data_IF_394789621513
#
_entry.id   IF_394789621513
#
_cell.length_a   1.000
_cell.length_b   1.000
_cell.length_c   1.000
_cell.angle_alpha   90.00
_cell.angle_beta   90.00
_cell.angle_gamma   90.00
#
_symmetry.space_group_name_H-M   'P 1'
#
loop_
_entity.id
_entity.type
_entity.pdbx_description
1 polymer ?
#
# COMPACT_ATOMS: atom_id res chain seq x y z
N UNK A 1 -23.43 15.72 -2.80
CA UNK A 1 -24.14 15.14 -1.75
C UNK A 1 -23.95 14.02 -1.76
N UNK A 2 -23.56 12.75 -1.19
CA UNK A 2 -23.11 11.64 -1.09
C UNK A 2 -24.87 10.99 -2.01
N UNK A 3 -24.27 9.83 -3.00
CA UNK A 3 -24.71 9.47 -3.47
C UNK A 3 -24.58 7.74 -2.84
N UNK A 4 -25.57 6.79 -2.53
CA UNK A 4 -25.43 5.53 -2.48
C UNK A 4 -24.38 5.16 -3.39
N UNK A 5 -23.71 3.96 -2.90
CA UNK A 5 -22.20 2.99 -3.03
C UNK A 5 -21.52 4.24 -3.68
N UNK A 6 -21.24 5.13 -2.96
CA UNK A 6 -19.80 6.10 -3.52
C UNK A 6 -18.85 5.90 -2.52
N UNK A 7 -17.69 5.59 -2.79
CA UNK A 7 -16.32 5.11 -2.20
C UNK A 7 -15.53 6.41 -1.67
N UNK A 8 -15.70 7.34 -3.02
CA UNK A 8 -14.52 8.09 -3.21
C UNK A 8 -15.46 9.60 -2.42
N UNK A 9 -14.45 10.73 -2.38
CA UNK A 9 -14.64 11.81 -1.76
C UNK A 9 -15.81 12.29 -2.38
N UNK A 10 -16.57 12.90 -1.94
CA UNK A 10 -17.51 13.94 -2.61
C UNK A 10 -16.81 15.61 -3.36
N UNK A 11 -17.19 16.17 -4.91
CA UNK A 11 -16.38 16.73 -5.04
C UNK A 11 -16.26 17.76 -4.17
N UNK A 12 -15.09 18.77 -4.46
CA UNK A 12 -14.38 19.77 -3.84
C UNK A 12 -15.64 20.74 -4.25
N UNK A 13 -16.09 21.40 -3.13
CA UNK A 13 -17.19 22.90 -3.19
C UNK A 13 -16.13 23.79 -2.85
N UNK A 14 -14.46 23.53 -2.51
CA UNK A 14 -13.77 24.63 -1.99
C UNK A 14 -12.36 23.96 -2.15
N UNK A 15 -11.34 25.33 -2.92
CA UNK A 15 -10.14 24.95 -3.05
C UNK A 15 -9.58 24.19 -2.14
N UNK A 16 -10.01 24.38 -1.10
CA UNK A 16 -9.27 23.30 0.43
C UNK A 16 -9.38 21.57 0.10
N UNK A 17 -10.62 21.98 -0.47
CA UNK A 17 -11.12 20.63 -0.47
C UNK A 17 -10.42 19.56 -1.54
N UNK A 18 -10.35 20.43 -3.02
CA UNK A 18 -9.43 19.63 -4.19
C UNK A 18 -8.28 19.19 -3.52
N UNK A 19 -7.39 20.28 -2.70
CA UNK A 19 -6.19 19.99 -2.27
C UNK A 19 -6.16 18.89 -1.40
N UNK A 20 -6.93 18.54 -0.46
CA UNK A 20 -7.09 17.36 0.50
C UNK A 20 -7.66 16.10 -0.35
N UNK A 21 -8.39 15.94 -1.66
CA UNK A 21 -8.34 14.95 -2.58
C UNK A 21 -6.97 14.50 -2.88
N UNK A 22 -6.31 15.43 -3.91
CA UNK A 22 -4.81 15.74 -4.26
C UNK A 22 -4.19 14.68 -3.25
N UNK A 23 -3.97 15.21 -2.12
CA UNK A 23 -2.64 14.78 -1.13
C UNK A 23 -3.72 13.75 -0.79
N UNK A 24 -4.69 13.43 -0.85
CA UNK A 24 -5.37 11.50 -0.26
C UNK A 24 -4.96 10.63 -1.24
N UNK A 25 -5.28 11.05 -2.38
CA UNK A 25 -5.26 10.16 -3.82
C UNK A 25 -3.59 9.99 -3.72
N UNK A 26 -2.45 10.84 -4.01
CA UNK A 26 -0.89 10.68 -3.42
C UNK A 26 -1.27 9.41 -2.31
N UNK A 27 -1.22 9.58 -1.33
CA UNK A 27 -1.43 8.82 0.19
C UNK A 27 -1.73 7.68 -0.31
N UNK A 28 -2.73 7.67 -0.50
CA UNK A 28 -3.39 6.01 -1.21
C UNK A 28 -2.99 4.97 -2.01
N UNK A 29 -1.92 6.08 -2.93
CA UNK A 29 -0.93 5.38 -4.11
C UNK A 29 0.04 4.64 -3.35
N UNK A 30 0.90 5.39 -2.06
CA UNK A 30 2.11 4.80 -1.45
C UNK A 30 1.13 3.62 -1.03
N UNK A 31 0.60 4.01 -0.18
CA UNK A 31 -0.58 2.61 0.94
C UNK A 31 -0.65 1.57 -0.25
N UNK A 32 -0.99 1.49 -1.05
CA UNK A 32 -1.56 0.19 -2.31
C UNK A 32 -0.17 -0.28 -2.55
N UNK A 33 0.86 0.55 -3.27
CA UNK A 33 2.15 0.09 -3.41
C UNK A 33 2.93 -0.93 -2.21
N UNK A 34 2.75 -0.26 -1.33
CA UNK A 34 3.49 -1.43 0.02
C UNK A 34 2.77 -2.42 -0.20
N UNK A 35 1.20 -2.12 0.17
CA UNK A 35 0.71 -3.59 0.33
C UNK A 35 0.29 -4.67 -0.64
N UNK A 36 0.51 -4.23 -1.74
CA UNK A 36 1.37 -5.04 -3.15
C UNK A 36 2.49 -5.52 -2.77
N UNK A 37 3.44 -5.05 -2.67
CA UNK A 37 5.28 -5.41 -2.35
C UNK A 37 4.98 -6.70 -1.09
N UNK A 38 4.44 -6.18 -0.29
CA UNK A 38 3.86 -7.31 1.17
C UNK A 38 3.76 -8.46 0.73
N UNK A 39 2.27 -8.36 0.20
CA UNK A 39 1.56 -9.41 -0.35
C UNK A 39 2.12 -10.51 -1.12
N UNK A 40 3.12 -9.63 -2.22
CA UNK A 40 3.57 -10.46 -3.52
C UNK A 40 4.92 -11.31 -2.23
N UNK A 41 5.39 -10.90 -1.37
CA UNK A 41 6.53 -11.69 -0.36
C UNK A 41 5.77 -12.37 0.09
N UNK A 42 4.53 -12.62 0.44
CA UNK A 42 4.02 -13.06 1.44
C UNK A 42 3.36 -14.44 0.33
N UNK A 43 3.12 -14.35 -0.91
CA UNK A 43 2.43 -15.26 -1.46
C UNK A 43 3.97 -16.09 -2.34
N UNK A 44 5.12 -15.50 -2.19
CA UNK A 44 6.25 -16.11 -2.47
C UNK A 44 6.84 -16.65 -2.03
N UNK A 45 6.53 -16.79 -0.65
CA UNK A 45 7.26 -17.64 1.35
C UNK A 45 6.18 -18.72 0.57
N UNK A 46 5.05 -18.51 0.18
CA UNK A 46 3.96 -19.76 0.15
C UNK A 46 4.65 -21.12 -0.60
N UNK A 47 4.44 -20.26 -1.95
CA UNK A 47 4.84 -21.32 -2.84
C UNK A 47 6.52 -21.77 -3.04
N UNK A 48 7.38 -21.43 -2.17
CA UNK A 48 8.83 -21.96 -2.16
C UNK A 48 8.73 -23.22 -1.99
N UNK A 49 9.38 -24.01 -2.25
CA UNK A 49 9.72 -25.02 -1.75
C UNK A 49 11.48 -25.44 -1.29
N UNK A 50 12.32 -24.29 -1.40
CA UNK A 50 13.65 -24.78 -0.74
C UNK A 50 13.33 -23.78 0.45
N UNK A 51 14.12 -24.63 1.80
CA UNK A 51 14.37 -24.64 2.77
C UNK A 51 15.89 -24.09 3.47
N UNK A 52 15.60 -22.61 3.33
CA UNK A 52 17.47 -22.26 4.06
C UNK A 52 17.41 -22.07 5.16
N UNK A 53 18.01 -22.46 6.01
CA UNK A 53 18.01 -22.29 7.59
C UNK A 53 18.83 -21.31 7.69
N UNK A 54 20.13 -20.71 7.25
CA UNK A 54 20.71 -19.80 7.25
C UNK A 54 20.32 -18.21 6.70
N UNK A 55 18.98 -18.00 6.44
CA UNK A 55 18.69 -16.56 6.15
C UNK A 55 17.98 -16.36 7.74
N UNK A 56 18.36 -16.49 8.54
CA UNK A 56 18.04 -16.13 10.17
C UNK A 56 18.97 -14.88 10.77
N UNK A 57 19.93 -14.82 10.26
CA UNK A 57 20.80 -13.39 10.47
C UNK A 57 20.67 -12.63 9.19
N UNK A 58 20.09 -11.79 9.03
CA UNK A 58 20.26 -10.98 7.73
C UNK A 58 20.73 -9.38 7.82
N UNK A 59 21.45 -9.12 8.39
CA UNK A 59 21.81 -7.78 8.79
C UNK A 59 21.76 -6.69 7.42
N UNK A 60 22.11 -7.01 6.68
CA UNK A 60 22.51 -6.17 5.54
C UNK A 60 20.31 -5.97 5.02
N UNK A 61 19.87 -7.18 5.54
CA UNK A 61 18.23 -6.95 5.32
C UNK A 61 17.46 -6.13 6.34
N UNK A 62 17.83 -5.97 7.37
CA UNK A 62 17.49 -5.37 8.25
C UNK A 62 17.84 -3.75 8.08
N UNK A 63 18.86 -2.80 7.47
CA UNK A 63 19.47 -2.16 7.24
C UNK A 63 18.61 -1.51 5.59
N UNK A 64 18.14 -1.80 5.07
CA UNK A 64 17.01 -1.90 4.19
C UNK A 64 15.17 -1.35 4.29
#
# INVERSE_FOLDING_TARGET
>A
MATWSNLNFQNGVSPLMEQIIFFHDHSLIILIMITILVSYMMLSMFFNKFINRFLMEGQMIELI
#
